data_IF_502151485657
#
_entry.id   IF_502151485657
#
_cell.length_a   1.000
_cell.length_b   1.000
_cell.length_c   1.000
_cell.angle_alpha   90.00
_cell.angle_beta   90.00
_cell.angle_gamma   90.00
#
_symmetry.space_group_name_H-M   'P 1'
#
loop_
_entity.id
_entity.type
_entity.pdbx_description
1 polymer ?
#
# COMPACT_ATOMS: atom_id res chain seq x y z
N UNK A 1 7.29 12.23 -22.27
CA UNK A 1 8.59 12.36 -22.88
C UNK A 1 9.27 11.53 -24.51
N UNK A 2 10.09 12.46 -25.37
CA UNK A 2 9.91 12.47 -26.71
C UNK A 2 11.31 11.76 -26.90
N UNK A 3 11.22 10.37 -27.26
CA UNK A 3 12.60 9.65 -27.58
C UNK A 3 12.82 9.69 -29.35
N UNK A 4 13.78 10.29 -29.93
CA UNK A 4 14.55 10.61 -31.10
C UNK A 4 15.48 9.52 -31.94
N UNK A 5 15.44 9.48 -33.32
CA UNK A 5 15.86 8.13 -33.97
C UNK A 5 17.10 9.42 -34.70
N UNK A 6 18.11 8.63 -34.30
CA UNK A 6 19.43 9.92 -35.26
C UNK A 6 20.32 8.86 -35.47
N UNK A 7 20.69 9.47 -37.45
CA UNK A 7 21.09 9.25 -37.98
C UNK A 7 22.60 9.37 -37.79
N UNK A 8 23.87 8.30 -37.78
CA UNK A 8 25.19 9.01 -37.58
C UNK A 8 26.44 8.20 -38.23
N UNK A 9 26.62 8.68 -39.71
CA UNK A 9 26.92 7.59 -40.57
C UNK A 9 26.04 6.85 -41.80
N UNK A 10 25.87 5.43 -41.55
CA UNK A 10 25.15 4.71 -41.68
C UNK A 10 24.26 3.82 -40.98
N UNK A 11 24.50 4.16 -39.95
CA UNK A 11 24.04 3.76 -38.54
C UNK A 11 23.09 4.07 -37.66
N UNK A 12 22.13 3.47 -37.27
CA UNK A 12 20.77 4.04 -36.24
C UNK A 12 21.48 3.79 -34.65
N UNK A 13 21.00 5.43 -34.21
CA UNK A 13 21.21 5.40 -33.08
C UNK A 13 19.56 5.78 -32.05
N UNK A 14 19.19 5.16 -31.17
CA UNK A 14 18.36 6.02 -29.88
C UNK A 14 18.75 6.93 -29.28
N UNK A 15 18.01 7.84 -28.92
CA UNK A 15 18.21 9.09 -27.89
C UNK A 15 16.96 9.36 -27.70
N UNK A 16 17.20 9.13 -26.13
CA UNK A 16 15.80 9.10 -25.17
C UNK A 16 16.25 10.11 -23.72
N UNK A 17 14.92 10.05 -23.26
CA UNK A 17 15.33 10.50 -21.63
C UNK A 17 15.25 9.43 -20.76
N UNK A 18 15.93 8.87 -19.71
CA UNK A 18 16.24 7.91 -18.81
C UNK A 18 16.64 8.99 -17.58
N UNK A 19 15.90 8.77 -16.25
CA UNK A 19 16.04 9.43 -15.21
C UNK A 19 16.69 10.62 -15.03
N UNK A 20 16.02 11.60 -16.17
CA UNK A 20 16.45 12.90 -16.44
C UNK A 20 17.89 13.19 -16.97
N UNK A 21 18.83 12.07 -17.45
CA UNK A 21 19.53 12.07 -18.46
C UNK A 21 19.86 11.74 -19.93
N UNK A 22 20.04 12.40 -20.83
CA UNK A 22 20.09 11.98 -21.87
C UNK A 22 20.70 10.63 -22.48
N UNK A 23 19.93 9.88 -22.92
CA UNK A 23 20.57 8.53 -23.50
C UNK A 23 20.57 8.65 -24.66
N UNK A 24 21.55 8.25 -25.39
CA UNK A 24 22.63 8.07 -27.08
C UNK A 24 23.17 6.63 -27.36
N UNK A 25 21.76 5.66 -27.70
CA UNK A 25 22.88 4.44 -27.85
C UNK A 25 22.71 4.10 -29.36
N UNK A 26 23.11 2.94 -29.45
CA UNK A 26 23.96 2.75 -30.69
C UNK A 26 22.54 1.49 -30.84
N UNK A 27 21.78 1.15 -32.33
CA UNK A 27 21.15 -0.10 -32.27
C UNK A 27 22.38 -1.08 -33.17
N UNK A 28 23.33 -0.51 -33.59
CA UNK A 28 23.84 -1.56 -34.59
C UNK A 28 23.14 -1.94 -35.47
N UNK A 29 22.17 -1.02 -35.93
CA UNK A 29 21.63 -1.41 -37.55
C UNK A 29 21.83 -0.37 -38.36
N UNK A 30 21.82 -0.63 -39.21
CA UNK A 30 22.05 0.09 -40.81
C UNK A 30 20.71 1.10 -40.93
N UNK A 31 21.33 2.29 -41.51
CA UNK A 31 20.07 3.39 -41.80
C UNK A 31 19.27 2.53 -42.92
N UNK A 32 18.06 1.60 -42.98
CA UNK A 32 16.87 1.12 -43.89
C UNK A 32 16.00 1.53 -43.49
N UNK A 33 14.74 1.38 -44.28
CA UNK A 33 13.11 1.45 -43.92
C UNK A 33 12.76 0.64 -43.30
N UNK A 34 13.18 -0.59 -43.64
CA UNK A 34 12.96 -1.75 -42.41
C UNK A 34 13.55 -1.63 -41.18
N UNK A 35 14.65 -1.27 -41.04
CA UNK A 35 15.47 -1.08 -39.84
C UNK A 35 14.98 0.10 -39.07
N UNK A 36 14.26 1.23 -39.47
CA UNK A 36 13.44 2.49 -39.12
C UNK A 36 12.54 1.89 -38.23
N UNK A 37 11.35 0.70 -39.11
CA UNK A 37 10.58 0.78 -38.36
C UNK A 37 10.72 -0.26 -37.16
N UNK A 38 11.71 -0.78 -37.46
CA UNK A 38 11.64 -1.58 -36.12
C UNK A 38 12.46 -1.00 -35.05
N UNK A 39 13.26 0.31 -35.30
CA UNK A 39 13.89 1.25 -34.16
C UNK A 39 12.97 2.05 -33.35
N UNK A 40 11.61 2.38 -34.29
CA UNK A 40 10.45 3.24 -34.24
C UNK A 40 9.47 2.39 -32.95
N UNK A 41 9.78 1.22 -33.20
CA UNK A 41 8.91 0.16 -32.17
C UNK A 41 9.51 0.02 -31.10
N UNK A 42 10.56 -0.23 -30.88
CA UNK A 42 11.66 -0.23 -29.90
C UNK A 42 11.68 0.91 -28.93
N UNK A 43 12.01 2.05 -29.58
CA UNK A 43 11.71 3.45 -28.81
C UNK A 43 10.19 3.81 -28.24
N UNK A 44 9.27 3.21 -28.93
CA UNK A 44 7.92 3.18 -28.22
C UNK A 44 7.76 2.22 -27.36
N UNK A 45 8.23 1.00 -27.49
CA UNK A 45 8.41 0.00 -25.99
C UNK A 45 9.22 0.68 -25.08
N UNK A 46 10.65 1.10 -25.03
CA UNK A 46 10.99 1.91 -24.14
C UNK A 46 10.19 3.17 -23.46
N UNK A 47 9.70 4.08 -24.20
CA UNK A 47 9.26 4.96 -23.65
C UNK A 47 7.89 4.35 -22.50
N UNK A 48 7.50 3.74 -23.39
CA UNK A 48 5.83 2.71 -22.50
C UNK A 48 6.50 2.22 -21.43
N UNK A 49 7.72 1.37 -21.48
CA UNK A 49 8.01 1.05 -20.07
C UNK A 49 8.76 1.54 -18.78
N UNK A 50 9.82 2.79 -19.78
CA UNK A 50 9.78 3.88 -18.90
C UNK A 50 8.76 4.75 -17.93
N UNK A 51 7.45 5.34 -18.68
CA UNK A 51 5.98 5.80 -18.26
C UNK A 51 5.87 4.62 -17.10
N UNK A 52 5.78 3.76 -17.28
CA UNK A 52 5.28 2.15 -16.43
C UNK A 52 5.91 1.75 -15.57
N UNK A 53 7.52 2.61 -15.12
CA UNK A 53 8.30 2.71 -14.06
C UNK A 53 9.01 1.07 -14.49
N UNK A 54 9.21 0.18 -15.76
CA UNK A 54 9.37 -1.19 -15.48
C UNK A 54 10.19 -1.30 -16.26
N UNK A 55 11.31 0.00 -17.00
CA UNK A 55 12.17 0.18 -18.04
C UNK A 55 13.90 -0.59 -16.89
N UNK A 56 14.30 -1.38 -17.58
CA UNK A 56 15.77 -1.37 -17.08
C UNK A 56 16.67 -1.10 -18.09
N UNK A 57 17.53 -0.61 -17.94
CA UNK A 57 18.28 -0.10 -18.85
C UNK A 57 19.38 -1.07 -19.15
N UNK A 58 19.82 -1.71 -18.20
CA UNK A 58 20.81 -3.27 -18.96
C UNK A 58 20.04 -4.38 -19.57
N UNK A 59 18.82 -4.51 -19.57
CA UNK A 59 17.99 -5.58 -20.36
C UNK A 59 18.22 -4.67 -21.83
N UNK A 60 18.32 -3.94 -22.10
CA UNK A 60 18.20 -3.02 -23.51
C UNK A 60 19.19 -2.64 -24.13
N UNK A 61 21.03 -2.29 -23.28
CA UNK A 61 21.80 -1.81 -23.22
C UNK A 61 22.84 -2.29 -22.71
N UNK A 62 23.12 -3.59 -22.77
CA UNK A 62 24.11 -4.58 -22.23
C UNK A 62 25.28 -4.23 -21.94
N UNK A 63 25.84 -3.46 -23.41
CA UNK A 63 27.26 -3.12 -23.50
C UNK A 63 27.56 -1.70 -23.49
N UNK A 64 26.20 -0.44 -23.02
CA UNK A 64 26.51 0.59 -22.80
C UNK A 64 27.39 0.76 -21.67
N UNK A 65 28.47 2.01 -21.76
CA UNK A 65 28.50 2.30 -20.46
C UNK A 65 28.18 2.79 -19.58
N UNK A 66 26.70 3.44 -19.63
CA UNK A 66 25.79 3.99 -18.89
C UNK A 66 25.48 2.71 -18.05
N UNK A 67 24.89 1.74 -18.54
CA UNK A 67 24.27 0.48 -17.98
C UNK A 67 24.99 0.49 -16.23
N UNK A 68 25.91 0.43 -16.08
CA UNK A 68 26.61 0.04 -14.39
C UNK A 68 26.14 1.69 -13.88
N UNK A 69 26.38 2.89 -14.78
CA UNK A 69 25.95 4.05 -13.81
C UNK A 69 24.10 3.96 -13.73
N UNK A 70 23.55 3.79 -14.15
CA UNK A 70 21.89 3.47 -14.39
C UNK A 70 21.80 2.43 -13.40
N UNK A 71 22.46 1.05 -12.90
CA UNK A 71 22.05 0.28 -12.28
C UNK A 71 22.82 0.83 -11.10
N UNK A 72 23.86 1.45 -10.38
CA UNK A 72 23.99 2.13 -9.20
C UNK A 72 23.08 3.29 -8.85
N UNK A 73 22.82 4.09 -10.10
CA UNK A 73 21.54 5.36 -9.32
C UNK A 73 20.28 4.63 -8.99
N UNK A 74 20.02 3.64 -9.64
CA UNK A 74 18.64 2.80 -9.16
C UNK A 74 19.10 1.95 -7.75
N UNK A 75 19.99 1.83 -7.61
CA UNK A 75 20.62 0.43 -6.22
C UNK A 75 20.25 1.93 -5.42
N UNK A 76 21.32 2.84 -5.68
CA UNK A 76 20.98 4.13 -4.64
C UNK A 76 20.19 5.06 -4.22
N UNK A 77 18.86 5.07 -5.38
CA UNK A 77 17.10 5.30 -5.10
C UNK A 77 16.83 4.75 -4.06
N UNK A 78 17.17 2.92 -4.44
CA UNK A 78 16.72 2.13 -3.96
C UNK A 78 16.98 2.27 -2.25
N UNK A 79 18.57 2.11 -2.15
CA UNK A 79 18.75 2.41 -0.29
C UNK A 79 18.56 3.78 0.19
N UNK A 80 18.65 4.95 -0.29
CA UNK A 80 17.99 5.90 0.18
C UNK A 80 16.17 5.50 0.46
N UNK A 81 16.15 5.22 -0.40
CA UNK A 81 14.27 5.38 0.12
C UNK A 81 14.26 4.28 0.90
N UNK A 82 14.82 3.23 1.34
CA UNK A 82 14.81 2.17 2.50
C UNK A 82 15.41 3.04 3.66
N UNK A 83 16.08 3.82 3.88
CA UNK A 83 16.51 4.52 4.68
C UNK A 83 15.96 5.73 5.15
N UNK A 84 14.87 6.11 4.36
CA UNK A 84 13.72 7.18 4.76
C UNK A 84 13.05 6.79 5.41
N UNK A 85 12.28 4.87 4.78
CA UNK A 85 11.55 3.90 5.15
C UNK A 85 12.03 3.62 6.42
N UNK A 86 13.10 3.34 6.90
CA UNK A 86 14.14 3.09 8.06
C UNK A 86 13.58 3.67 9.42
N UNK A 87 13.49 5.03 8.80
CA UNK A 87 12.97 6.12 9.90
C UNK A 87 11.09 6.40 10.29
N UNK A 88 10.66 6.05 9.55
CA UNK A 88 8.91 6.19 9.60
C UNK A 88 8.36 4.91 10.93
N UNK A 89 8.41 5.76 12.17
CA UNK A 89 7.35 4.79 12.87
C UNK A 89 5.98 4.04 12.32
N UNK A 90 5.35 3.26 13.22
CA UNK A 90 4.23 3.26 13.37
C UNK A 90 2.96 4.53 13.73
N UNK A 91 3.34 4.79 14.50
CA UNK A 91 2.58 6.19 15.36
C UNK A 91 3.12 7.46 14.32
N UNK A 92 3.89 7.81 13.84
CA UNK A 92 4.34 8.63 12.97
C UNK A 92 3.13 8.27 11.63
N UNK A 93 3.37 7.14 10.78
CA UNK A 93 2.65 6.96 10.07
C UNK A 93 1.04 7.11 10.19
N UNK A 94 0.84 6.54 11.54
CA UNK A 94 -0.73 6.38 11.57
C UNK A 94 -1.64 7.73 11.93
N UNK A 95 -0.15 8.87 12.47
CA UNK A 95 -1.10 10.46 12.88
C UNK A 95 -1.10 10.78 11.11
N UNK A 96 -0.52 10.44 10.25
CA UNK A 96 -0.08 10.97 8.85
C UNK A 96 -1.52 10.34 8.05
N UNK A 97 -1.85 9.24 8.62
CA UNK A 97 -2.74 8.51 8.03
C UNK A 97 -4.16 9.17 8.17
N UNK A 98 -4.03 9.14 9.51
CA UNK A 98 -5.12 9.40 10.31
C UNK A 98 -6.18 10.98 10.13
N UNK A 99 -5.16 11.84 9.54
CA UNK A 99 -5.33 13.39 9.18
C UNK A 99 -5.51 13.31 7.60
N UNK A 100 -5.01 12.20 6.59
CA UNK A 100 -5.98 12.05 4.99
C UNK A 100 -7.03 11.44 5.41
N UNK A 101 -7.99 10.59 6.05
CA UNK A 101 -8.74 9.77 6.37
C UNK A 101 -10.11 10.53 6.81
N UNK A 102 -9.69 11.82 7.74
CA UNK A 102 -10.72 12.30 8.41
C UNK A 102 -11.67 12.90 7.56
N UNK A 103 -11.31 13.68 6.43
CA UNK A 103 -11.76 14.10 5.88
C UNK A 103 -13.03 13.16 4.86
N UNK A 104 -12.90 11.66 5.07
CA UNK A 104 -13.68 10.92 4.04
C UNK A 104 -14.79 10.59 5.57
N UNK A 105 -14.48 10.70 6.25
CA UNK A 105 -15.18 9.92 7.59
C UNK A 105 -16.38 10.84 8.60
N UNK A 106 -17.18 10.26 8.79
CA UNK A 106 -18.05 11.00 9.78
C UNK A 106 -17.24 10.95 11.20
N UNK A 107 -17.65 12.23 12.06
CA UNK A 107 -16.80 12.37 12.88
C UNK A 107 -17.03 10.96 13.84
N UNK A 108 -18.37 10.39 14.37
CA UNK A 108 -18.16 9.30 15.22
C UNK A 108 -17.54 7.91 14.48
N UNK A 109 -16.71 8.34 13.12
CA UNK A 109 -15.71 7.24 13.07
C UNK A 109 -14.72 7.60 13.07
N UNK A 110 -14.20 9.05 13.03
CA UNK A 110 -13.10 9.19 13.17
C UNK A 110 -12.87 9.00 14.79
N UNK A 111 -13.52 9.22 15.87
CA UNK A 111 -13.77 8.87 17.08
C UNK A 111 -13.25 7.77 17.35
N UNK A 112 -14.25 6.68 16.84
CA UNK A 112 -13.39 5.72 17.05
C UNK A 112 -12.38 4.29 16.92
N UNK A 113 -12.26 4.78 15.60
CA UNK A 113 -10.34 4.94 14.88
C UNK A 113 -9.92 5.29 15.75
N UNK A 114 -9.99 6.59 16.44
CA UNK A 114 -8.64 7.36 17.31
C UNK A 114 -8.49 6.41 18.35
N UNK A 115 -9.52 6.16 19.36
CA UNK A 115 -9.70 5.68 20.30
C UNK A 115 -9.15 3.41 20.25
N UNK A 116 -9.35 3.62 18.72
CA UNK A 116 -8.90 1.85 18.77
C UNK A 116 -6.92 2.08 18.37
N UNK A 117 -6.56 3.59 17.76
CA UNK A 117 -5.56 3.64 17.54
C UNK A 117 -4.87 3.86 19.33
N UNK A 118 -5.38 4.63 19.90
CA UNK A 118 -4.44 4.99 20.70
C UNK A 118 -4.79 3.61 22.54
N UNK A 119 -5.49 3.03 22.44
CA UNK A 119 -6.10 2.13 23.25
C UNK A 119 -5.42 0.36 23.00
N UNK A 120 -5.43 0.36 21.70
CA UNK A 120 -4.71 -0.75 21.02
C UNK A 120 -3.32 -1.23 20.41
N UNK A 121 -3.20 -0.27 18.93
CA UNK A 121 -2.36 0.05 18.20
C UNK A 121 -1.13 0.52 18.47
N UNK A 122 -1.04 1.91 18.97
CA UNK A 122 0.21 2.73 19.47
C UNK A 122 0.74 2.00 20.22
N UNK A 123 -0.07 1.44 21.33
CA UNK A 123 1.16 0.92 22.70
C UNK A 123 1.32 -0.90 22.25
N UNK A 124 1.28 -1.04 21.20
CA UNK A 124 1.57 -2.32 20.60
C UNK A 124 2.53 -2.17 19.47
N UNK A 125 2.54 -1.17 18.07
CA UNK A 125 2.90 -1.10 16.90
C UNK A 125 3.46 0.03 16.99
N UNK A 126 3.57 1.29 18.16
CA UNK A 126 3.80 2.85 17.85
C UNK A 126 5.29 2.94 17.75
N UNK A 127 6.02 2.27 18.32
CA UNK A 127 7.73 2.55 18.53
C UNK A 127 8.32 1.88 17.23
N UNK A 128 7.88 0.67 16.47
CA UNK A 128 8.10 -0.66 15.61
C UNK A 128 8.46 0.84 14.57
N UNK A 129 9.28 0.34 13.26
CA UNK A 129 8.96 0.82 12.23
C UNK A 129 8.30 0.05 10.91
N UNK A 130 7.27 0.74 10.00
CA UNK A 130 6.23 0.31 9.63
C UNK A 130 6.61 -0.47 8.61
N UNK A 131 7.69 -0.51 8.35
CA UNK A 131 8.29 -2.04 7.30
C UNK A 131 9.12 -3.07 7.87
N UNK A 132 8.99 -2.81 9.24
CA UNK A 132 9.91 -3.77 10.00
C UNK A 132 8.53 -4.51 10.54
N UNK A 133 6.99 -4.26 10.82
CA UNK A 133 6.28 -5.21 10.85
C UNK A 133 6.18 -6.37 10.26
N UNK A 134 6.06 -7.45 10.80
CA UNK A 134 5.89 -9.05 10.12
C UNK A 134 4.17 -9.72 10.29
N UNK A 135 3.96 -10.53 9.59
CA UNK A 135 2.93 -11.40 9.22
C UNK A 135 2.89 -11.93 10.96
N UNK A 136 3.98 -12.13 11.69
CA UNK A 136 3.68 -12.97 12.88
C UNK A 136 3.80 -12.01 13.35
N UNK A 137 3.64 -11.02 13.87
CA UNK A 137 3.26 -9.40 14.79
C UNK A 137 2.26 -9.38 14.66
N UNK A 138 1.34 -9.22 13.59
CA UNK A 138 -0.05 -9.25 13.19
C UNK A 138 -0.90 -9.99 13.57
N UNK A 139 -0.60 -11.81 13.72
CA UNK A 139 -0.92 -12.93 14.27
C UNK A 139 -1.03 -12.67 15.68
N UNK A 140 0.19 -12.67 16.24
CA UNK A 140 0.52 -12.68 17.79
C UNK A 140 -0.18 -11.60 18.53
N UNK A 141 -0.39 -10.10 17.91
CA UNK A 141 -1.39 -9.38 18.44
C UNK A 141 -2.68 -9.50 18.16
N UNK A 142 -3.13 -10.01 17.24
CA UNK A 142 -4.59 -10.92 17.23
C UNK A 142 -4.70 -11.76 18.46
N UNK A 143 -3.41 -12.68 18.46
CA UNK A 143 -3.95 -13.52 19.80
C UNK A 143 -4.12 -13.09 21.14
N UNK A 144 -3.59 -12.12 20.99
CA UNK A 144 -3.40 -11.15 22.36
C UNK A 144 -4.59 -10.59 22.44
N UNK A 145 -5.01 -9.68 21.85
CA UNK A 145 -6.75 -9.86 21.48
C UNK A 145 -7.52 -10.35 21.63
N UNK A 146 -7.46 -12.01 21.57
CA UNK A 146 -8.61 -12.92 21.95
C UNK A 146 -8.12 -12.94 23.73
N UNK A 147 -7.22 -13.08 24.66
CA UNK A 147 -6.92 -12.71 25.89
C UNK A 147 -7.70 -11.55 26.25
N UNK A 148 -7.49 -10.53 26.09
CA UNK A 148 -7.84 -9.03 26.83
C UNK A 148 -9.37 -8.89 26.88
N UNK A 149 -9.82 -8.87 28.66
CA UNK A 149 -11.27 -8.94 29.19
C UNK A 149 -12.24 -7.97 28.38
N UNK A 150 -12.97 -8.29 27.90
CA UNK A 150 -14.22 -7.79 27.52
C UNK A 150 -14.71 -7.09 28.30
N UNK A 151 -15.65 -6.01 28.12
CA UNK A 151 -16.90 -4.84 29.01
C UNK A 151 -17.79 -5.98 30.07
N UNK A 152 -18.35 -6.62 28.87
CA UNK A 152 -19.36 -8.01 29.64
C UNK A 152 -18.84 -9.16 29.39
N UNK A 153 -17.87 -9.38 28.85
CA UNK A 153 -17.55 -11.17 28.72
C UNK A 153 -16.25 -11.18 29.42
N UNK A 154 -15.74 -12.45 29.31
CA UNK A 154 -15.04 -13.06 29.85
C UNK A 154 -13.53 -11.95 29.10
N UNK A 155 -13.23 -11.86 27.55
CA UNK A 155 -12.93 -11.51 26.83
C UNK A 155 -13.48 -10.45 25.41
N UNK A 156 -12.56 -10.35 24.72
CA UNK A 156 -13.16 -9.58 23.71
C UNK A 156 -13.83 -10.33 22.26
N UNK A 157 -15.15 -10.06 22.19
CA UNK A 157 -15.98 -10.81 20.88
C UNK A 157 -15.07 -10.72 19.61
N UNK A 158 -15.26 -11.56 18.97
CA UNK A 158 -14.70 -11.89 17.83
C UNK A 158 -14.81 -10.82 16.87
N UNK A 159 -16.41 -10.29 16.83
CA UNK A 159 -16.48 -9.16 16.19
C UNK A 159 -15.89 -7.76 16.31
N UNK A 160 -15.71 -7.53 17.54
CA UNK A 160 -14.71 -6.37 18.43
C UNK A 160 -13.25 -6.98 17.59
N UNK A 161 -13.08 -7.54 18.06
CA UNK A 161 -11.14 -7.89 17.16
C UNK A 161 -11.10 -7.64 16.04
N UNK A 162 -12.05 -8.45 15.41
CA UNK A 162 -12.42 -7.62 13.75
C UNK A 162 -12.40 -6.20 13.77
N UNK A 163 -12.95 -5.49 14.46
CA UNK A 163 -13.37 -3.69 14.18
C UNK A 163 -11.46 -3.44 14.54
N UNK A 164 -10.81 -3.93 15.64
CA UNK A 164 -9.53 -3.72 15.83
C UNK A 164 -8.71 -3.47 14.87
N UNK A 165 -8.46 -5.26 14.15
CA UNK A 165 -7.49 -5.35 13.06
C UNK A 165 -8.24 -4.94 11.94
N UNK A 166 -9.28 -4.23 11.54
CA UNK A 166 -9.08 -3.36 10.52
C UNK A 166 -8.61 -2.03 10.24
N UNK A 167 -8.42 -1.30 11.12
CA UNK A 167 -7.34 0.17 10.91
C UNK A 167 -6.51 -0.26 10.70
N UNK A 168 -5.57 -1.06 11.74
CA UNK A 168 -4.46 -1.92 11.43
C UNK A 168 -4.21 -2.31 10.44
N UNK A 169 -5.23 -3.35 9.75
CA UNK A 169 -4.81 -3.71 7.93
C UNK A 169 -4.68 -2.53 7.07
N UNK A 170 -5.46 -1.22 7.41
CA UNK A 170 -5.99 -0.18 6.43
C UNK A 170 -4.14 0.59 6.63
N UNK A 171 -3.71 0.72 7.41
CA UNK A 171 -2.22 1.41 7.93
C UNK A 171 -1.23 1.06 6.79
N UNK A 172 -0.94 -0.69 7.45
CA UNK A 172 -0.33 -1.47 6.98
C UNK A 172 -0.18 -1.81 5.37
N UNK A 173 -1.63 -2.01 5.12
CA UNK A 173 -2.02 -1.47 3.07
C UNK A 173 -1.41 -0.70 2.75
N UNK A 174 -1.77 0.45 3.53
CA UNK A 174 -1.55 2.02 2.52
C UNK A 174 0.31 2.32 3.00
N UNK A 175 0.56 1.69 3.75
CA UNK A 175 2.09 1.82 4.35
C UNK A 175 3.15 1.08 3.23
N UNK A 176 2.41 -0.28 2.85
CA UNK A 176 3.14 -1.08 1.80
C UNK A 176 2.82 -0.14 0.65
N UNK A 177 1.96 -0.11 0.00
CA UNK A 177 2.00 0.55 -1.31
C UNK A 177 2.57 1.92 -1.66
N UNK A 178 2.27 2.92 -0.43
CA UNK A 178 3.45 4.11 -0.37
C UNK A 178 4.73 3.95 -0.67
N UNK A 179 5.31 3.31 0.34
CA UNK A 179 6.82 2.58 0.38
C UNK A 179 7.69 1.72 0.03
N UNK A 180 6.46 0.83 -0.93
CA UNK A 180 6.54 -0.09 -1.81
C UNK A 180 7.35 -1.18 -1.29
N UNK A 181 6.88 -2.13 -0.42
CA UNK A 181 7.09 -3.11 0.36
C UNK A 181 5.69 -3.84 0.81
N UNK A 182 6.37 -5.03 0.98
CA UNK A 182 5.20 -6.37 0.75
C UNK A 182 4.21 -5.99 2.19
N UNK A 183 2.85 -5.89 2.00
CA UNK A 183 2.00 -6.15 3.09
C UNK A 183 2.50 -7.39 4.02
N UNK A 184 1.99 -7.16 5.33
CA UNK A 184 2.65 -8.21 6.30
C UNK A 184 1.09 -8.91 6.08
N UNK A 185 -0.30 -7.90 5.98
CA UNK A 185 -1.13 -8.65 5.72
C UNK A 185 -1.53 -9.67 4.67
N UNK A 186 -0.52 -10.15 4.05
CA UNK A 186 -1.32 -10.69 2.84
C UNK A 186 -1.27 -12.37 3.55
N UNK A 187 -3.03 -12.92 2.83
CA UNK A 187 -3.26 -14.34 3.66
C UNK A 187 -3.73 -14.26 4.88
N UNK A 188 -3.93 -12.96 5.61
CA UNK A 188 -4.84 -12.90 7.30
C UNK A 188 -6.02 -12.57 6.66
N UNK A 189 -6.90 -13.73 7.18
CA UNK A 189 -8.50 -14.12 6.89
C UNK A 189 -8.89 -13.00 8.13
N UNK A 190 -10.26 -12.09 8.31
CA UNK A 190 -10.68 -11.71 8.88
C UNK A 190 -11.10 -12.95 10.05
N UNK A 191 -11.43 -12.75 11.34
CA UNK A 191 -12.05 -14.03 12.25
C UNK A 191 -13.64 -14.22 11.67
N UNK A 192 -14.12 -15.60 11.49
CA UNK A 192 -15.26 -15.43 11.33
C UNK A 192 -16.28 -15.34 12.46
N UNK A 193 -17.37 -14.55 12.52
CA UNK A 193 -17.81 -14.33 13.28
C UNK A 193 -19.15 -15.20 13.82
N UNK A 194 -19.08 -15.94 14.66
CA UNK A 194 -20.94 -16.53 14.81
C UNK A 194 -21.93 -15.85 14.60
N UNK A 195 -22.98 -16.70 13.69
CA UNK A 195 -24.40 -16.27 13.51
C UNK A 195 -24.98 -16.10 15.21
N UNK A 196 -25.63 -15.04 15.39
CA UNK A 196 -26.26 -14.83 15.93
C UNK A 196 -27.52 -15.18 16.34
N UNK A 197 -28.47 -16.35 16.72
CA UNK A 197 -29.85 -16.12 16.43
C UNK A 197 -30.62 -14.97 16.89
N UNK A 198 -30.99 -14.50 16.00
CA UNK A 198 -31.75 -13.11 15.95
C UNK A 198 -33.78 -13.91 16.30
N UNK A 199 -33.96 -14.07 17.92
CA UNK A 199 -35.41 -14.22 17.66
C UNK A 199 -36.10 -12.80 17.70
N UNK A 200 -36.64 -12.75 16.54
CA UNK A 200 -37.95 -11.40 16.33
C UNK A 200 -38.84 -11.26 17.51
N UNK A 201 -38.70 -9.82 18.36
CA UNK A 201 -40.17 -9.86 19.29
C UNK A 201 -41.37 -10.42 18.64
N UNK A 202 -42.17 -11.19 19.48
CA UNK A 202 -43.45 -11.42 19.17
C UNK A 202 -44.53 -9.92 19.17
N UNK A 203 -45.58 -10.32 18.50
CA UNK A 203 -46.23 -9.14 18.28
C UNK A 203 -46.72 -8.70 20.19
N UNK A 204 -47.10 -9.74 20.93
CA UNK A 204 -47.79 -9.57 22.19
C UNK A 204 -45.92 -8.16 23.15
N UNK A 205 -45.02 -8.50 22.89
CA UNK A 205 -43.45 -8.23 23.32
C UNK A 205 -43.91 -6.80 22.71
N UNK A 206 -43.81 -6.56 20.84
CA UNK A 206 -43.96 -5.50 20.77
C UNK A 206 -45.13 -4.04 21.20
N UNK A 207 -46.46 -5.11 21.28
CA UNK A 207 -47.34 -4.33 21.86
C UNK A 207 -46.97 -4.07 23.70
N UNK A 208 -46.37 -4.24 24.28
CA UNK A 208 -45.96 -4.08 25.41
C UNK A 208 -45.12 -2.86 25.30
N UNK A 209 -43.67 -3.32 24.36
CA UNK A 209 -43.01 -2.09 24.04
C UNK A 209 -43.67 -0.80 23.94
N UNK A 210 -44.46 -0.57 22.95
CA UNK A 210 -44.99 0.24 22.52
C UNK A 210 -46.09 1.24 23.77
N UNK A 211 -46.89 0.40 24.75
CA UNK A 211 -47.36 1.04 25.63
C UNK A 211 -46.63 1.59 26.56
N UNK A 212 -45.34 0.75 26.81
CA UNK A 212 -44.62 1.30 27.90
C UNK A 212 -43.58 2.47 27.54
N UNK A 213 -42.82 2.49 26.49
CA UNK A 213 -42.50 3.70 25.83
C UNK A 213 -42.72 5.03 26.00
N UNK A 214 -42.54 6.16 26.30
CA UNK A 214 -43.05 7.19 26.69
C UNK A 214 -43.86 7.98 25.56
N UNK A 215 -44.45 9.05 25.35
CA UNK A 215 -45.40 9.39 24.45
C UNK A 215 -44.51 10.51 23.63
N UNK A 216 -43.28 10.87 24.27
CA UNK A 216 -42.59 11.42 23.07
C UNK A 216 -41.39 10.69 22.48
N UNK A 217 -41.79 9.39 22.31
CA UNK A 217 -40.47 8.33 21.33
C UNK A 217 -42.11 7.00 20.69
N UNK A 218 -43.19 7.76 20.71
CA UNK A 218 -44.02 6.92 19.69
C UNK A 218 -44.40 7.58 18.49
#
# INVERSE_FOLDING_TARGET
IMGSIVVRGSRLYLNFRYMNLRCRESTGLTDTPQHRRRVELLLKRIESEITLGQFKYEVYFPESKNASDFTKLESKKLILKKQELNQVTFSEFAEIWMAEKEVEWRESQQITIRCTLDLYLLPSFGSKNVDSITKADVLNFRSKLAKVPGRKTETLSVSRINHIMTPLRMILNEAADRYDFTSPWKNIKSLKVPKSDVQPFSLDEVMKIIRTVRPDFR
#
